data_IF_929299866601
#
_entry.id   IF_929299866601
#
_cell.length_a   1.000
_cell.length_b   1.000
_cell.length_c   1.000
_cell.angle_alpha   90.00
_cell.angle_beta   90.00
_cell.angle_gamma   90.00
#
_symmetry.space_group_name_H-M   'P 1'
#
loop_
_entity.id
_entity.type
_entity.pdbx_description
1 polymer ?
#
# COMPACT_ATOMS: atom_id res chain seq x y z
N UNK A 1 -35.77 21.56 22.24
CA UNK A 1 -34.66 20.68 21.93
C UNK A 1 -35.05 19.79 21.10
N UNK A 2 -34.90 19.49 19.72
CA UNK A 2 -35.51 18.35 18.70
C UNK A 2 -34.51 17.75 18.79
N UNK A 3 -34.64 16.24 19.51
CA UNK A 3 -33.44 15.48 19.13
C UNK A 3 -33.45 15.05 17.64
N UNK A 4 -32.33 15.22 17.06
CA UNK A 4 -32.14 14.95 15.55
C UNK A 4 -33.06 13.53 15.73
N UNK A 5 -33.80 12.92 14.76
CA UNK A 5 -34.81 11.64 14.58
C UNK A 5 -33.75 10.93 14.25
N UNK A 6 -32.76 10.95 12.78
CA UNK A 6 -31.52 10.41 12.91
C UNK A 6 -30.51 9.74 14.36
N UNK A 7 -30.37 10.61 15.24
CA UNK A 7 -29.53 9.79 16.22
C UNK A 7 -29.69 8.63 16.22
N UNK A 8 -30.94 7.83 16.03
CA UNK A 8 -31.37 6.45 16.96
C UNK A 8 -31.21 5.48 15.37
N UNK A 9 -31.19 5.87 14.22
CA UNK A 9 -31.44 5.19 12.85
C UNK A 9 -30.20 4.44 12.48
N UNK A 10 -30.49 2.89 12.89
CA UNK A 10 -28.87 2.23 12.18
C UNK A 10 -29.29 1.30 10.63
N UNK A 11 -28.34 1.76 10.07
CA UNK A 11 -28.16 0.59 9.05
C UNK A 11 -28.10 -1.15 9.47
N UNK A 12 -28.72 -2.04 9.09
CA UNK A 12 -28.12 -3.55 9.55
C UNK A 12 -28.21 -4.28 8.69
N UNK A 13 -27.01 -4.61 7.75
CA UNK A 13 -26.51 -5.62 6.95
C UNK A 13 -26.90 -7.03 7.34
N UNK A 14 -27.56 -8.40 7.12
CA UNK A 14 -27.47 -9.59 7.30
C UNK A 14 -26.89 -10.51 6.18
N UNK A 15 -26.40 -11.41 5.86
CA UNK A 15 -26.12 -12.16 5.14
C UNK A 15 -26.70 -13.54 5.29
N UNK A 16 -26.73 -14.23 4.18
CA UNK A 16 -27.65 -15.75 4.37
C UNK A 16 -26.48 -16.38 3.15
N UNK A 17 -26.43 -17.90 3.59
CA UNK A 17 -25.69 -18.33 2.94
C UNK A 17 -26.57 -19.74 1.98
N UNK A 18 -27.25 -18.61 0.57
CA UNK A 18 -28.09 -18.81 -0.18
C UNK A 18 -27.41 -18.47 -1.89
N UNK A 19 -27.07 -19.34 -1.84
CA UNK A 19 -26.00 -18.67 -3.48
C UNK A 19 -26.83 -19.00 -4.09
N UNK A 20 -27.08 -17.47 -5.33
CA UNK A 20 -27.66 -17.68 -6.88
C UNK A 20 -29.18 -17.63 -6.33
N UNK A 21 -29.79 -16.73 -5.21
CA UNK A 21 -31.56 -16.56 -4.77
C UNK A 21 -31.84 -16.06 -6.39
N UNK A 22 -32.78 -16.87 -6.17
CA UNK A 22 -34.32 -15.92 -7.80
C UNK A 22 -34.47 -14.97 -7.12
N UNK A 23 -34.67 -14.18 -8.69
CA UNK A 23 -35.27 -12.63 -8.53
C UNK A 23 -36.79 -12.41 -7.10
N UNK A 24 -37.60 -13.33 -7.12
CA UNK A 24 -38.58 -13.53 -6.67
C UNK A 24 -38.31 -13.24 -5.06
N UNK A 25 -37.29 -13.83 -4.48
CA UNK A 25 -36.83 -14.10 -3.42
C UNK A 25 -36.50 -12.37 -2.76
N UNK A 26 -36.15 -11.74 -3.91
CA UNK A 26 -35.64 -10.47 -3.20
C UNK A 26 -37.33 -9.65 -3.31
N UNK A 27 -38.16 -9.63 -4.59
CA UNK A 27 -39.10 -9.03 -4.36
C UNK A 27 -40.21 -9.40 -3.19
N UNK A 28 -40.02 -10.47 -2.65
CA UNK A 28 -40.51 -10.60 -1.45
C UNK A 28 -39.96 -10.22 -0.38
N UNK A 29 -38.55 -10.66 -0.10
CA UNK A 29 -37.90 -9.64 1.10
C UNK A 29 -38.00 -8.23 1.05
N UNK A 30 -38.21 -7.51 0.02
CA UNK A 30 -38.60 -5.56 -0.15
C UNK A 30 -39.46 -6.07 0.38
N UNK A 31 -41.17 -6.75 -0.46
CA UNK A 31 -42.54 -6.43 0.36
C UNK A 31 -42.14 -6.66 1.81
N UNK A 32 -41.82 -7.51 2.43
CA UNK A 32 -41.71 -7.71 3.63
C UNK A 32 -41.47 -6.90 4.69
N UNK A 33 -40.36 -6.27 4.32
CA UNK A 33 -39.37 -5.39 5.23
C UNK A 33 -39.41 -4.52 4.95
N UNK A 34 -40.88 -4.10 3.72
CA UNK A 34 -40.81 -2.65 3.44
C UNK A 34 -40.88 -1.54 4.85
N UNK A 35 -41.24 -1.64 5.60
CA UNK A 35 -41.50 -0.84 6.86
C UNK A 35 -40.06 -0.55 7.46
N UNK A 36 -38.80 -1.03 6.81
CA UNK A 36 -37.59 -0.92 7.19
C UNK A 36 -36.50 -0.23 6.26
N UNK A 37 -37.01 0.45 4.96
CA UNK A 37 -36.05 0.79 4.21
C UNK A 37 -35.71 -0.10 3.69
N UNK A 38 -36.25 -1.65 2.90
CA UNK A 38 -34.73 -2.57 2.92
C UNK A 38 -34.31 -2.45 1.14
N UNK A 39 -33.34 -3.21 1.40
CA UNK A 39 -32.63 -3.41 -0.23
C UNK A 39 -32.01 -4.77 -0.16
N UNK A 40 -32.59 -5.78 -0.99
CA UNK A 40 -32.36 -6.56 -1.19
C UNK A 40 -31.23 -7.25 -2.39
N UNK A 41 -30.24 -8.34 -2.43
CA UNK A 41 -29.28 -8.34 -3.74
C UNK A 41 -28.27 -9.22 -3.09
N UNK A 42 -27.54 -9.83 -4.36
CA UNK A 42 -26.32 -10.39 -3.71
C UNK A 42 -25.12 -9.63 -3.16
N UNK A 43 -24.68 -10.25 -2.32
CA UNK A 43 -23.65 -10.33 -1.72
C UNK A 43 -22.29 -9.92 -2.78
N UNK A 44 -20.91 -10.08 -2.09
CA UNK A 44 -19.79 -9.67 -3.17
C UNK A 44 -19.76 -11.17 -3.24
N UNK A 45 -20.25 -12.35 -2.63
CA UNK A 45 -19.95 -13.59 -3.28
C UNK A 45 -20.64 -14.38 -3.61
N UNK A 46 -21.94 -13.57 -4.14
CA UNK A 46 -22.99 -14.16 -4.49
C UNK A 46 -24.23 -15.24 -3.70
N UNK A 47 -23.94 -14.37 -2.67
CA UNK A 47 -24.93 -14.52 -1.13
C UNK A 47 -26.43 -14.03 -1.52
N UNK A 48 -27.06 -14.95 -1.00
CA UNK A 48 -28.29 -13.39 -0.58
C UNK A 48 -27.82 -12.79 0.67
N UNK A 49 -28.20 -11.23 0.50
CA UNK A 49 -28.13 -10.21 1.60
C UNK A 49 -29.65 -9.22 1.34
N UNK A 50 -29.21 -8.86 2.55
CA UNK A 50 -30.60 -7.96 3.28
C UNK A 50 -29.84 -6.77 3.91
N UNK A 51 -30.14 -5.78 3.37
CA UNK A 51 -29.78 -4.49 4.39
C UNK A 51 -31.07 -3.34 4.52
N UNK A 52 -31.30 -3.17 5.94
CA UNK A 52 -32.30 -2.56 6.24
C UNK A 52 -31.75 -1.53 7.33
N UNK A 53 -32.94 -0.30 7.46
CA UNK A 53 -32.94 0.43 8.68
C UNK A 53 -34.05 0.40 9.90
N UNK A 54 -33.18 0.25 10.84
CA UNK A 54 -33.77 0.34 11.85
C UNK A 54 -32.97 1.08 13.34
N UNK A 55 -34.76 2.16 13.86
CA UNK A 55 -34.71 2.75 14.72
C UNK A 55 -34.64 1.98 15.84
N UNK A 56 -33.70 2.50 16.83
CA UNK A 56 -33.16 1.06 18.03
C UNK A 56 -31.88 2.15 19.03
N UNK A 57 -32.00 1.89 20.56
CA UNK A 57 -31.75 2.82 21.37
C UNK A 57 -29.51 2.80 21.20
N UNK A 58 -29.89 2.15 20.58
CA UNK A 58 -28.17 1.43 20.75
C UNK A 58 -27.62 0.30 19.23
N UNK A 59 -26.53 0.12 18.67
CA UNK A 59 -26.10 -0.67 17.83
C UNK A 59 -26.82 -2.30 17.89
N UNK A 60 -26.57 -2.83 19.17
CA UNK A 60 -26.47 -3.95 19.78
C UNK A 60 -27.92 -4.73 19.53
N UNK A 61 -28.60 -3.45 19.87
CA UNK A 61 -30.72 -3.49 19.90
C UNK A 61 -31.15 -3.63 18.46
N UNK A 62 -30.07 -2.94 17.93
CA UNK A 62 -30.60 -2.54 16.28
C UNK A 62 -30.24 -3.84 15.47
N UNK A 63 -28.92 -3.91 16.36
CA UNK A 63 -28.43 -6.25 15.25
C UNK A 63 -29.41 -6.92 15.36
N UNK A 64 -29.76 -7.26 17.25
CA UNK A 64 -30.65 -8.37 17.51
C UNK A 64 -31.82 -8.05 16.84
N UNK A 65 -32.69 -6.94 16.58
CA UNK A 65 -33.80 -6.83 15.70
C UNK A 65 -33.99 -6.73 14.12
N UNK A 66 -32.63 -6.18 13.37
CA UNK A 66 -32.38 -6.59 11.93
C UNK A 66 -31.98 -7.85 12.11
N UNK A 67 -31.52 -8.82 12.50
CA UNK A 67 -31.58 -10.21 12.34
C UNK A 67 -32.20 -10.86 12.27
N UNK A 68 -33.62 -10.28 13.19
CA UNK A 68 -34.84 -11.07 14.02
C UNK A 68 -35.48 -10.80 12.76
N UNK A 69 -35.61 -10.01 12.24
CA UNK A 69 -36.90 -9.56 11.27
C UNK A 69 -35.85 -10.11 9.71
N UNK A 70 -34.86 -10.18 9.60
CA UNK A 70 -34.59 -10.19 8.43
C UNK A 70 -34.66 -12.26 8.13
N UNK A 71 -34.12 -12.60 9.04
CA UNK A 71 -34.84 -14.16 9.43
C UNK A 71 -36.21 -14.64 9.34
N UNK A 72 -37.10 -13.73 9.82
CA UNK A 72 -38.30 -14.08 9.80
C UNK A 72 -38.65 -13.60 8.30
N UNK A 73 -38.83 -12.61 7.62
CA UNK A 73 -38.92 -12.60 6.06
C UNK A 73 -38.32 -13.86 5.28
N UNK A 74 -37.39 -14.45 6.04
CA UNK A 74 -36.52 -15.18 4.90
C UNK A 74 -36.87 -16.68 5.33
N UNK A 75 -37.28 -16.76 6.16
CA UNK A 75 -37.96 -18.21 6.64
C UNK A 75 -39.39 -18.65 5.57
N UNK A 76 -39.68 -17.09 5.74
CA UNK A 76 -41.80 -17.21 4.73
C UNK A 76 -41.39 -17.44 3.27
N UNK A 77 -39.68 -17.82 2.53
CA UNK A 77 -39.15 -17.81 1.30
C UNK A 77 -38.37 -18.99 1.66
N UNK A 78 -38.91 -20.09 2.57
CA UNK A 78 -37.88 -21.78 3.00
C UNK A 78 -36.55 -21.13 3.55
N UNK A 79 -36.44 -20.31 3.60
CA UNK A 79 -34.90 -19.97 4.15
C UNK A 79 -34.46 -20.25 5.77
N UNK A 80 -33.53 -21.24 5.58
CA UNK A 80 -33.67 -21.43 7.44
C UNK A 80 -33.02 -20.43 7.93
N UNK A 81 -33.40 -20.03 9.61
CA UNK A 81 -32.56 -19.38 10.31
C UNK A 81 -31.14 -19.65 10.29
N UNK A 82 -30.38 -21.05 10.32
CA UNK A 82 -29.25 -21.30 10.86
C UNK A 82 -28.46 -20.70 9.55
N UNK A 83 -29.13 -20.24 8.09
CA UNK A 83 -28.44 -19.61 6.91
C UNK A 83 -27.21 -18.42 7.56
N UNK A 84 -28.01 -18.08 8.43
CA UNK A 84 -27.20 -16.55 8.68
C UNK A 84 -25.72 -17.12 9.07
N UNK A 85 -24.87 -16.15 7.70
CA UNK A 85 -23.44 -15.99 7.95
C UNK A 85 -22.63 -14.94 8.41
N UNK A 86 -23.55 -13.78 8.24
CA UNK A 86 -22.46 -12.57 8.77
C UNK A 86 -23.99 -11.81 9.30
N UNK A 87 -23.30 -10.82 9.64
CA UNK A 87 -24.28 -9.34 10.05
C UNK A 87 -23.72 -8.03 10.31
N UNK A 88 -24.02 -6.87 10.18
CA UNK A 88 -23.14 -5.71 10.21
C UNK A 88 -23.82 -4.60 10.32
N UNK A 89 -23.55 -4.03 11.63
CA UNK A 89 -24.42 -2.93 12.18
C UNK A 89 -23.40 -1.54 12.27
N UNK A 90 -24.28 -0.38 11.26
CA UNK A 90 -23.76 1.05 11.29
C UNK A 90 -24.47 2.09 11.78
N UNK A 91 -23.92 3.54 12.35
CA UNK A 91 -25.13 4.09 12.41
C UNK A 91 -25.34 4.69 10.94
N UNK A 92 -26.31 5.68 10.88
CA UNK A 92 -26.96 5.93 9.73
C UNK A 92 -26.39 6.80 8.99
N UNK A 93 -25.52 7.74 10.11
CA UNK A 93 -24.51 8.96 9.85
C UNK A 93 -23.11 8.26 9.09
N UNK A 94 -22.72 7.27 9.38
CA UNK A 94 -21.19 6.44 8.86
C UNK A 94 -21.89 5.69 8.07
N UNK A 95 -23.24 5.31 7.65
CA UNK A 95 -23.49 4.91 6.26
C UNK A 95 -23.45 5.79 5.26
N UNK A 96 -23.98 6.90 5.12
CA UNK A 96 -24.01 8.10 4.81
C UNK A 96 -22.52 8.34 4.34
N UNK A 97 -22.10 8.86 5.06
CA UNK A 97 -20.58 8.80 5.12
C UNK A 97 -19.88 8.25 4.07
N UNK A 98 -20.19 6.75 4.02
CA UNK A 98 -19.19 5.59 3.31
C UNK A 98 -19.90 5.62 2.09
N UNK A 99 -21.63 6.13 1.70
CA UNK A 99 -22.46 6.21 0.21
C UNK A 99 -21.74 7.19 -0.18
N UNK A 100 -20.91 8.35 0.28
CA UNK A 100 -20.32 9.66 0.00
C UNK A 100 -18.60 9.77 -0.86
N UNK A 101 -18.29 8.27 -0.31
CA UNK A 101 -16.85 7.76 -0.87
C UNK A 101 -17.24 7.66 -2.21
N UNK A 102 -16.23 7.79 -3.21
CA UNK A 102 -16.33 7.25 -4.53
C UNK A 102 -15.96 5.53 -4.17
N UNK A 103 -17.11 4.41 -4.30
CA UNK A 103 -16.79 2.83 -4.33
C UNK A 103 -16.16 2.76 -5.56
N UNK A 104 -15.77 3.95 -6.61
CA UNK A 104 -15.38 3.14 -8.00
C UNK A 104 -13.58 2.36 -7.10
N UNK A 105 -13.02 1.28 -7.46
CA UNK A 105 -11.62 0.66 -7.48
C UNK A 105 -10.55 2.11 -8.29
N UNK A 106 -9.97 2.38 -7.59
CA UNK A 106 -9.19 3.81 -7.92
C UNK A 106 -8.53 2.87 -9.68
N UNK A 107 -8.91 3.55 -10.55
CA UNK A 107 -8.57 3.32 -11.68
C UNK A 107 -7.20 3.77 -12.42
N UNK A 108 -6.19 3.40 -13.00
CA UNK A 108 -4.92 3.81 -13.25
C UNK A 108 -5.18 4.29 -15.34
N UNK A 109 -4.48 4.74 -15.28
CA UNK A 109 -3.89 5.24 -17.15
C UNK A 109 -2.74 4.62 -17.72
N UNK A 110 -2.19 5.13 -18.25
CA UNK A 110 -0.68 4.23 -18.82
C UNK A 110 0.48 5.14 -18.34
N UNK A 111 0.03 6.82 -17.64
CA UNK A 111 1.09 6.97 -17.03
C UNK A 111 0.61 6.97 -15.88
N UNK A 112 -0.10 7.00 -14.98
CA UNK A 112 -0.20 6.78 -13.59
C UNK A 112 0.69 5.04 -13.70
N UNK A 113 0.24 4.33 -13.94
CA UNK A 113 0.49 2.82 -14.17
C UNK A 113 2.16 2.96 -14.19
N UNK A 114 2.25 3.62 -14.79
CA UNK A 114 4.18 4.18 -14.80
C UNK A 114 4.35 4.61 -13.79
N UNK A 115 3.68 5.36 -13.31
CA UNK A 115 4.48 5.77 -11.93
C UNK A 115 4.09 5.22 -10.88
N UNK A 116 3.20 4.25 -10.70
CA UNK A 116 2.70 3.44 -9.24
C UNK A 116 4.09 2.15 -9.45
N UNK A 117 3.99 1.69 -10.62
CA UNK A 117 5.43 0.97 -11.14
C UNK A 117 6.74 1.53 -10.86
N UNK A 118 7.11 2.53 -11.15
CA UNK A 118 8.40 3.19 -11.23
C UNK A 118 8.90 2.88 -11.86
N UNK A 119 8.44 2.49 -13.41
CA UNK A 119 9.01 2.20 -14.47
C UNK A 119 8.89 2.90 -15.68
N UNK A 120 9.10 3.14 -16.82
CA UNK A 120 8.95 3.89 -18.18
C UNK A 120 7.59 3.45 -18.86
N UNK A 121 6.90 4.26 -19.48
CA UNK A 121 5.48 3.83 -19.96
C UNK A 121 5.44 3.31 -21.25
N UNK A 122 6.81 2.75 -22.04
CA UNK A 122 7.76 1.85 -22.65
C UNK A 122 7.39 0.45 -22.29
N UNK A 123 8.48 0.56 -20.63
CA UNK A 123 8.17 -0.69 -20.05
C UNK A 123 6.41 -0.94 -19.41
N UNK A 124 5.63 -0.28 -19.28
CA UNK A 124 4.52 -0.57 -19.15
C UNK A 124 3.85 -1.52 -20.36
N UNK A 125 3.95 -1.17 -21.54
CA UNK A 125 3.92 -1.28 -22.73
C UNK A 125 4.64 -2.95 -22.66
N UNK A 126 5.62 -3.14 -22.94
CA UNK A 126 6.25 -4.54 -22.91
C UNK A 126 5.43 -5.26 -21.60
N UNK A 127 5.02 -5.12 -20.42
CA UNK A 127 4.59 -5.77 -19.85
C UNK A 127 3.27 -6.18 -19.90
N UNK A 128 2.55 -5.41 -20.57
CA UNK A 128 1.63 -5.54 -21.04
C UNK A 128 1.40 -6.72 -22.22
N UNK A 129 1.98 -6.07 -23.31
CA UNK A 129 2.31 -7.32 -24.39
C UNK A 129 2.83 -8.60 -24.07
N UNK A 130 3.73 -8.93 -22.81
CA UNK A 130 4.41 -10.22 -22.49
C UNK A 130 2.70 -11.01 -21.60
N UNK A 131 2.14 -9.85 -21.14
CA UNK A 131 0.76 -10.07 -20.27
C UNK A 131 0.99 -10.69 -18.63
N UNK A 132 2.14 -9.85 -18.31
CA UNK A 132 2.43 -9.97 -16.99
C UNK A 132 1.12 -8.85 -16.13
N UNK A 133 0.83 -7.92 -17.17
CA UNK A 133 -0.13 -6.60 -16.54
C UNK A 133 -1.53 -7.28 -16.71
N UNK A 134 -1.52 -8.62 -17.58
CA UNK A 134 -3.42 -9.01 -17.54
C UNK A 134 -4.49 -8.99 -16.54
N UNK A 135 -3.80 -9.27 -15.41
CA UNK A 135 -4.52 -8.96 -14.02
C UNK A 135 -5.13 -8.24 -13.72
N UNK A 136 -4.04 -6.92 -13.99
CA UNK A 136 -4.71 -5.33 -13.82
C UNK A 136 -5.30 -4.84 -14.77
N UNK A 137 -5.14 -5.29 -15.74
CA UNK A 137 -6.30 -4.64 -16.84
C UNK A 137 -7.23 -4.95 -16.55
N UNK A 138 -8.20 -3.57 -16.69
CA UNK A 138 -9.52 -3.42 -17.04
C UNK A 138 -10.40 -3.78 -18.36
N UNK A 139 -9.82 -2.87 -19.00
CA UNK A 139 -10.02 -2.44 -20.36
C UNK A 139 -9.02 -2.13 -21.49
N UNK A 140 -8.87 -2.38 -22.32
CA UNK A 140 -7.84 -1.33 -23.39
C UNK A 140 -9.00 -0.54 -23.89
N UNK A 141 -9.05 1.09 -23.78
CA UNK A 141 -9.93 2.04 -24.39
C UNK A 141 -9.24 2.59 -25.77
N UNK A 142 -9.85 3.49 -26.29
CA UNK A 142 -9.34 4.32 -27.45
C UNK A 142 -8.23 5.50 -26.84
N UNK A 143 -8.60 5.80 -25.38
CA UNK A 143 -7.50 6.43 -25.22
C UNK A 143 -6.18 6.06 -24.46
N UNK A 144 -5.91 4.48 -24.50
CA UNK A 144 -4.86 3.58 -23.68
C UNK A 144 -5.76 2.78 -22.91
N UNK A 145 -4.71 1.54 -22.54
CA UNK A 145 -5.19 0.63 -21.57
C UNK A 145 -5.74 1.31 -20.02
N UNK A 146 -6.78 0.88 -19.07
CA UNK A 146 -7.00 1.17 -17.84
C UNK A 146 -6.98 -0.06 -17.23
N UNK A 147 -6.37 0.18 -15.89
CA UNK A 147 -5.83 -0.71 -15.20
C UNK A 147 -6.39 -0.13 -13.24
N UNK A 148 -6.46 -1.39 -12.40
CA UNK A 148 -7.08 -1.42 -11.33
C UNK A 148 -5.36 -0.75 -10.69
N UNK A 149 -5.46 0.71 -10.25
CA UNK A 149 -4.39 0.73 -9.09
C UNK A 149 -3.91 -0.13 -8.15
N UNK A 150 -4.97 -0.57 -7.58
CA UNK A 150 -4.72 -1.52 -6.27
C UNK A 150 -3.98 -2.67 -6.99
N UNK A 151 -4.51 -3.26 -7.76
CA UNK A 151 -3.54 -4.64 -8.85
C UNK A 151 -2.28 -4.00 -9.15
N UNK A 152 -2.04 -3.45 -9.52
CA UNK A 152 -0.47 -2.85 -10.39
C UNK A 152 0.31 -2.47 -8.35
N UNK A 153 -0.45 -1.70 -7.61
CA UNK A 153 0.19 -1.84 -6.10
C UNK A 153 0.85 -3.37 -5.64
N UNK A 154 -0.58 -4.21 -5.74
CA UNK A 154 0.08 -5.87 -5.74
C UNK A 154 1.43 -6.61 -6.47
N UNK A 155 1.17 -5.73 -7.75
CA UNK A 155 1.84 -6.46 -8.94
C UNK A 155 3.79 -5.89 -8.56
N UNK A 156 3.90 -4.40 -8.28
CA UNK A 156 4.88 -4.18 -7.72
C UNK A 156 5.39 -5.47 -6.55
N UNK A 157 4.68 -4.85 -5.72
CA UNK A 157 5.36 -5.72 -4.21
C UNK A 157 5.66 -7.36 -4.64
N UNK A 158 4.78 -8.01 -5.51
CA UNK A 158 4.81 -9.47 -5.28
C UNK A 158 5.26 -9.99 -7.05
N UNK A 159 5.62 -9.67 -8.16
CA UNK A 159 6.04 -9.92 -9.46
C UNK A 159 7.20 -9.23 -9.71
N UNK A 160 7.14 -7.40 -9.49
CA UNK A 160 8.26 -7.13 -9.99
C UNK A 160 9.37 -7.20 -9.16
N UNK A 161 9.10 -7.74 -7.81
CA UNK A 161 10.49 -7.52 -6.47
C UNK A 161 10.77 -9.42 -7.23
N UNK A 162 10.28 -10.62 -7.61
CA UNK A 162 10.63 -11.84 -8.28
C UNK A 162 11.06 -11.83 -9.56
N UNK A 163 10.81 -10.81 -10.48
CA UNK A 163 11.41 -10.89 -11.42
C UNK A 163 12.68 -10.75 -12.22
N UNK A 164 13.83 -10.43 -10.86
CA UNK A 164 15.16 -10.13 -10.87
C UNK A 164 15.59 -11.43 -11.11
N UNK A 165 15.43 -12.34 -11.67
CA UNK A 165 15.97 -13.62 -12.20
C UNK A 165 17.32 -13.63 -12.93
N UNK A 166 18.08 -12.25 -12.62
CA UNK A 166 19.56 -12.69 -12.83
C UNK A 166 19.48 -12.78 -10.98
N UNK A 167 20.51 -13.79 -11.14
CA UNK A 167 21.23 -13.73 -9.30
C UNK A 167 21.76 -12.74 -9.26
N UNK A 168 21.28 -12.33 -7.79
CA UNK A 168 21.50 -11.29 -7.11
C UNK A 168 23.22 -10.98 -7.11
N UNK A 169 24.15 -10.71 -7.75
CA UNK A 169 25.37 -10.77 -8.05
C UNK A 169 25.54 -9.71 -7.45
N UNK A 170 26.26 -10.66 -5.77
CA UNK A 170 26.75 -10.52 -4.81
C UNK A 170 28.18 -9.18 -5.35
N UNK A 171 27.58 -8.05 -5.41
CA UNK A 171 28.47 -6.63 -5.88
C UNK A 171 29.37 -6.79 -4.65
N UNK A 172 30.69 -6.92 -4.97
CA UNK A 172 32.21 -7.13 -4.80
C UNK A 172 32.30 -5.78 -4.00
N UNK A 173 31.64 -5.78 -3.53
CA UNK A 173 31.77 -4.09 -2.64
C UNK A 173 33.03 -4.52 -1.45
N UNK A 174 34.17 -3.42 -1.19
CA UNK A 174 34.63 -3.59 0.34
C UNK A 174 34.22 -3.52 1.16
N UNK A 175 35.06 -3.73 2.14
CA UNK A 175 34.61 -3.64 3.33
C UNK A 175 34.17 -2.01 3.83
N UNK A 176 34.34 -1.37 3.39
CA UNK A 176 34.51 0.39 3.52
C UNK A 176 33.56 0.22 2.36
N UNK A 177 33.17 0.07 1.46
CA UNK A 177 32.06 0.96 0.54
C UNK A 177 30.87 -0.08 1.18
N UNK A 178 31.12 -0.79 1.74
CA UNK A 178 30.09 -1.83 2.55
C UNK A 178 29.48 -0.80 3.75
N UNK A 179 30.22 -0.57 4.74
CA UNK A 179 30.20 0.14 6.09
C UNK A 179 29.68 1.73 5.50
N UNK A 180 29.95 2.21 4.52
CA UNK A 180 29.65 3.15 4.22
C UNK A 180 28.00 3.16 3.53
N UNK A 181 27.43 2.31 2.94
CA UNK A 181 26.33 2.42 2.34
C UNK A 181 25.61 1.70 3.21
N UNK A 182 25.59 1.04 4.43
CA UNK A 182 25.30 0.27 5.56
C UNK A 182 24.36 1.79 6.54
N UNK A 183 25.47 2.85 6.97
CA UNK A 183 25.44 3.83 7.30
C UNK A 183 24.87 4.93 7.05
N UNK A 184 24.82 5.05 5.57
CA UNK A 184 23.92 5.83 4.93
C UNK A 184 22.36 5.50 4.43
N UNK A 185 22.16 4.16 4.29
CA UNK A 185 20.92 3.89 4.56
C UNK A 185 20.04 4.04 5.57
N UNK A 186 20.87 4.22 6.96
CA UNK A 186 20.28 4.12 8.41
C UNK A 186 19.98 5.81 8.57
N UNK A 187 21.03 6.28 8.08
CA UNK A 187 21.38 7.42 8.26
C UNK A 187 20.05 8.44 7.76
N UNK A 188 19.88 7.89 6.34
CA UNK A 188 18.79 8.39 5.38
C UNK A 188 17.13 7.96 6.24
N UNK A 189 17.22 6.44 6.80
CA UNK A 189 15.84 6.18 7.30
C UNK A 189 15.96 6.60 8.63
N UNK A 190 16.84 7.50 9.27
CA UNK A 190 16.90 7.70 10.75
C UNK A 190 16.86 7.09 11.84
N UNK A 191 16.97 5.54 11.46
CA UNK A 191 17.90 4.56 12.10
C UNK A 191 19.19 4.79 12.49
N UNK A 192 19.31 3.66 14.19
CA UNK A 192 20.66 3.96 14.74
C UNK A 192 21.36 2.96 13.42
N UNK A 193 23.00 3.61 13.41
CA UNK A 193 24.05 3.80 12.56
C UNK A 193 24.84 2.69 12.84
N UNK A 194 25.21 1.45 12.47
CA UNK A 194 25.93 -0.10 12.87
C UNK A 194 27.36 0.76 12.95
N UNK A 195 27.63 0.18 14.11
CA UNK A 195 29.49 0.79 14.32
C UNK A 195 30.07 -0.23 14.88
N UNK A 196 29.84 -1.20 13.81
CA UNK A 196 30.60 -2.67 13.92
C UNK A 196 31.88 -2.37 13.83
N UNK A 197 32.59 -2.01 12.83
CA UNK A 197 33.79 -1.70 12.70
C UNK A 197 34.30 -0.25 12.02
N UNK A 198 35.81 -0.24 12.16
CA UNK A 198 36.43 1.31 12.26
C UNK A 198 35.83 1.70 11.03
N UNK A 199 35.55 1.11 9.85
CA UNK A 199 34.79 1.54 8.48
C UNK A 199 33.69 2.29 8.35
N UNK A 200 33.10 2.02 9.81
CA UNK A 200 31.48 2.05 9.80
C UNK A 200 31.70 3.82 10.80
N UNK A 201 32.96 3.70 11.93
CA UNK A 201 33.13 5.40 12.32
C UNK A 201 33.75 6.14 11.79
N UNK A 202 34.21 5.95 10.65
CA UNK A 202 34.61 6.76 8.95
C UNK A 202 33.94 6.69 8.40
N UNK A 203 32.58 6.12 8.36
CA UNK A 203 31.57 6.34 7.26
C UNK A 203 30.65 7.49 8.12
N UNK A 204 30.45 7.31 9.45
CA UNK A 204 29.58 8.80 9.98
C UNK A 204 29.87 9.37 10.45
N UNK A 205 31.75 9.27 10.69
CA UNK A 205 32.23 10.53 10.63
C UNK A 205 31.77 11.45 9.35
N UNK A 206 31.87 10.85 8.65
CA UNK A 206 31.53 11.61 7.11
C UNK A 206 30.26 12.09 6.35
N UNK A 207 29.20 12.00 7.83
CA UNK A 207 28.22 12.31 7.54
C UNK A 207 27.47 13.63 8.58
N UNK A 208 27.56 15.09 7.76
CA UNK A 208 27.72 16.45 8.31
C UNK A 208 26.67 16.40 8.95
N UNK A 209 25.31 16.30 8.01
CA UNK A 209 24.01 16.56 8.61
C UNK A 209 23.04 15.28 7.71
N UNK A 210 21.96 14.98 8.10
CA UNK A 210 20.53 14.33 7.88
C UNK A 210 19.77 15.60 7.41
N UNK A 211 19.41 15.48 5.97
CA UNK A 211 18.55 16.62 5.54
C UNK A 211 17.13 15.91 5.12
N UNK A 212 15.92 16.78 4.90
CA UNK A 212 14.76 16.25 4.49
C UNK A 212 15.08 15.19 3.03
N UNK A 213 13.75 14.15 3.71
CA UNK A 213 13.28 13.29 2.45
C UNK A 213 14.69 12.24 2.37
N UNK A 214 15.70 11.88 3.38
CA UNK A 214 16.33 10.94 3.18
C UNK A 214 17.54 11.05 2.88
N UNK A 215 17.86 12.51 2.71
CA UNK A 215 19.14 12.59 1.99
C UNK A 215 20.36 13.36 2.99
N UNK A 216 21.33 13.08 2.75
CA UNK A 216 22.42 13.30 3.77
C UNK A 216 23.21 14.48 3.01
N UNK A 217 24.07 15.39 3.97
CA UNK A 217 25.09 15.94 3.25
C UNK A 217 26.42 15.25 3.67
N UNK A 218 27.42 15.34 2.56
CA UNK A 218 28.28 14.02 3.02
C UNK A 218 29.64 14.68 3.16
N UNK A 219 30.78 14.91 3.45
CA UNK A 219 31.96 15.49 3.39
C UNK A 219 32.49 14.31 2.74
N UNK A 220 33.38 14.46 1.40
CA UNK A 220 34.00 13.54 1.36
C UNK A 220 35.37 13.72 1.40
N UNK A 221 36.24 14.61 1.73
CA UNK A 221 37.31 15.49 1.30
C UNK A 221 38.07 15.42 0.64
N UNK A 222 39.42 15.52 0.19
CA UNK A 222 40.15 15.68 -0.97
C UNK A 222 39.36 14.06 -2.28
N UNK A 223 39.89 14.54 -3.51
CA UNK A 223 39.05 13.91 -4.58
C UNK A 223 40.09 12.49 -4.07
N UNK A 224 41.08 12.34 -3.84
CA UNK A 224 42.27 10.77 -3.59
C UNK A 224 41.40 10.30 -2.05
N UNK A 225 40.60 10.89 -1.38
CA UNK A 225 40.62 10.19 -0.16
C UNK A 225 39.71 9.19 -0.10
N UNK A 226 39.96 7.88 0.79
CA UNK A 226 39.53 6.79 0.70
C UNK A 226 37.41 6.66 0.77
N UNK A 227 37.57 7.89 1.21
CA UNK A 227 36.01 8.47 1.49
C UNK A 227 35.26 8.36 -0.47
N UNK A 228 35.81 9.26 -0.51
CA UNK A 228 35.70 9.82 -1.92
C UNK A 228 35.59 8.71 -3.32
N UNK A 229 36.58 8.22 -2.88
CA UNK A 229 36.96 6.73 -3.79
C UNK A 229 35.41 5.62 -3.46
N UNK A 230 35.14 5.45 -2.25
CA UNK A 230 34.22 4.78 -1.91
C UNK A 230 32.53 5.23 -2.59
N UNK A 231 32.48 6.18 -2.47
CA UNK A 231 31.51 7.35 -2.77
C UNK A 231 31.17 6.94 -4.49
N UNK A 232 32.25 7.54 -4.95
CA UNK A 232 32.81 7.11 -6.98
C UNK A 232 32.24 5.73 -7.00
N UNK A 233 32.30 4.31 -6.14
CA UNK A 233 32.27 3.33 -6.25
C UNK A 233 30.69 3.07 -6.16
N UNK A 234 30.26 3.68 -5.38
CA UNK A 234 28.87 3.04 -4.63
C UNK A 234 28.15 3.97 -5.66
N UNK A 235 28.20 5.17 -6.47
CA UNK A 235 27.79 6.09 -7.42
C UNK A 235 27.53 4.88 -8.65
N UNK A 236 28.86 4.51 -9.33
CA UNK A 236 29.07 3.12 -10.28
C UNK A 236 28.18 1.99 -10.47
N UNK A 237 27.75 1.79 -9.19
CA UNK A 237 27.52 0.43 -8.91
C UNK A 237 25.66 1.04 -8.83
N UNK A 238 25.21 2.25 -8.88
CA UNK A 238 23.87 3.22 -8.72
C UNK A 238 23.41 2.37 -7.51
N UNK A 239 23.99 2.47 -6.64
CA UNK A 239 23.79 2.16 -5.05
C UNK A 239 23.12 3.29 -4.22
N UNK A 240 24.02 4.52 -4.94
CA UNK A 240 23.83 6.04 -3.98
C UNK A 240 23.71 7.12 -5.67
N UNK A 241 22.60 8.25 -5.60
CA UNK A 241 23.27 9.41 -6.10
C UNK A 241 23.66 10.08 -5.78
N UNK A 242 24.32 11.56 -6.44
CA UNK A 242 25.03 12.63 -5.90
C UNK A 242 24.44 14.27 -6.47
N UNK A 243 24.42 14.64 -5.94
CA UNK A 243 24.24 16.45 -5.86
C UNK A 243 25.44 16.95 -5.42
N UNK A 244 26.61 17.62 -6.48
CA UNK A 244 27.38 18.51 -5.69
C UNK A 244 26.60 20.24 -4.96
N UNK A 245 26.64 20.35 -4.18
CA UNK A 245 26.15 21.65 -3.33
C UNK A 245 26.38 22.82 -4.53
N UNK A 246 25.95 23.82 -4.38
CA UNK A 246 26.45 25.09 -5.39
C UNK A 246 26.98 26.19 -4.77
N UNK A 247 27.93 26.46 -4.71
CA UNK A 247 28.92 27.49 -3.64
C UNK A 247 28.04 28.57 -2.98
N UNK A 248 27.01 28.86 -3.54
CA UNK A 248 25.78 29.25 -2.32
C UNK A 248 25.23 29.10 -1.05
N UNK A 249 25.59 27.96 -1.32
CA UNK A 249 24.72 26.47 -0.22
C UNK A 249 25.98 25.73 0.49
N UNK A 250 27.22 26.83 0.54
CA UNK A 250 28.39 25.56 1.18
C UNK A 250 28.83 26.39 2.07
N UNK A 251 28.84 26.10 3.44
CA UNK A 251 29.87 26.78 4.68
C UNK A 251 31.31 27.30 3.93
N UNK A 252 31.87 28.00 4.72
CA UNK A 252 33.56 27.95 4.46
C UNK A 252 34.24 26.83 4.73
N UNK A 253 34.52 26.03 4.22
CA UNK A 253 35.66 24.87 4.70
C UNK A 253 35.02 23.44 3.85
N UNK A 254 33.90 23.81 3.33
CA UNK A 254 32.98 22.70 3.22
C UNK A 254 32.97 22.42 1.47
N UNK A 255 33.97 22.75 0.70
CA UNK A 255 34.03 23.42 -0.82
C UNK A 255 33.86 21.60 -1.32
N UNK A 256 33.92 20.55 -0.94
CA UNK A 256 33.86 19.07 -1.17
C UNK A 256 32.81 18.48 -0.95
N UNK A 257 31.89 18.98 -0.17
CA UNK A 257 30.41 18.59 0.39
C UNK A 257 29.41 18.26 -0.94
N UNK A 258 29.06 16.75 -0.37
CA UNK A 258 28.25 16.61 -1.64
C UNK A 258 26.63 16.11 -0.77
N UNK A 259 25.38 16.25 -1.55
CA UNK A 259 24.65 15.76 -1.36
C UNK A 259 24.34 14.34 -2.01
N UNK A 260 23.91 13.07 -1.21
CA UNK A 260 23.81 11.96 -1.09
C UNK A 260 22.38 11.42 -1.29
N UNK A 261 21.65 10.60 -1.95
CA UNK A 261 20.71 9.97 -1.79
C UNK A 261 20.80 8.50 -2.17
N UNK A 262 20.52 7.97 -0.97
CA UNK A 262 20.56 6.02 -1.29
C UNK A 262 19.34 5.99 -1.90
N UNK A 263 19.72 4.89 -2.54
CA UNK A 263 18.68 4.50 -4.07
C UNK A 263 18.07 3.24 -3.47
N UNK A 264 16.83 2.88 -4.06
CA UNK A 264 16.15 1.72 -3.63
C UNK A 264 17.25 0.56 -3.85
N UNK A 265 17.99 0.45 -4.76
CA UNK A 265 18.96 -0.90 -5.02
C UNK A 265 20.12 -0.76 -3.69
N UNK A 266 20.23 0.50 -3.33
CA UNK A 266 21.57 0.93 -2.30
C UNK A 266 20.72 -0.25 -0.54
N UNK A 267 19.52 0.34 -0.67
CA UNK A 267 18.54 0.02 0.73
C UNK A 267 18.85 -1.77 0.76
N UNK A 268 18.41 -2.14 -0.53
CA UNK A 268 18.54 -3.64 -0.35
C UNK A 268 19.91 -4.50 -0.40
N UNK A 269 20.89 -3.72 -0.49
CA UNK A 269 22.29 -4.01 -0.60
C UNK A 269 22.89 -3.64 1.01
N UNK A 270 22.36 -2.64 1.77
CA UNK A 270 22.65 -2.54 3.04
C UNK A 270 22.09 -3.65 3.92
N UNK A 271 20.46 -4.00 3.45
CA UNK A 271 19.62 -4.74 4.58
C UNK A 271 20.13 -6.36 4.53
N UNK A 272 20.46 -6.66 3.56
CA UNK A 272 21.26 -8.21 3.40
C UNK A 272 22.41 -8.43 4.46
N UNK A 273 22.86 -7.44 4.17
CA UNK A 273 24.22 -7.53 5.65
C UNK A 273 23.80 -7.68 6.86
N UNK A 274 22.91 -6.88 7.32
CA UNK A 274 22.01 -6.54 8.87
C UNK A 274 21.27 -8.11 9.10
N UNK A 275 20.67 -8.82 7.84
CA UNK A 275 20.09 -10.16 8.15
C UNK A 275 21.40 -11.42 7.98
N UNK A 276 22.36 -11.57 7.68
CA UNK A 276 23.37 -12.52 7.23
C UNK A 276 23.84 -12.69 8.71
N UNK A 277 24.22 -11.58 9.58
CA UNK A 277 24.67 -11.02 10.90
C UNK A 277 24.01 -11.69 11.92
N UNK A 278 22.32 -11.90 12.24
CA UNK A 278 21.47 -12.41 13.08
C UNK A 278 21.53 -14.09 12.66
N UNK A 279 22.22 -14.95 11.81
CA UNK A 279 22.10 -16.05 12.16
C UNK A 279 22.74 -16.74 13.00
N UNK A 280 22.21 -17.60 14.34
CA UNK A 280 22.61 -17.93 15.43
C UNK A 280 23.39 -19.22 14.46
N UNK A 281 24.88 -19.33 15.43
CA UNK A 281 25.55 -20.29 15.59
C UNK A 281 25.20 -21.60 16.75
#
# INVERSE_FOLDING_TARGET
>A
MTRRADQYRYSVYVEFDVPNPSPDVFASLHEKLSSYDPAAGPAENGNLSVRMFIDADNPIDAAARGVEYAQAAAVKQQIPPTSVVGFAVMTYEEFNRQLRQPSLPKLAGRAEASEILGISGTRVRQLLDDGSLANCLVQELAAGPVFLADRLHAFREHEHDAGSGRRRADLPLSARERAMLEVFAAAASSAEAPSSSSDHVHASGAIEEGLPNGKLRVHLGPDDSPVAKAVQQLISHRLITTRHLYSTEIPPGHLEDVVVSVTGKGHRHANLSASAVEAPS
#
